data_IF_873059312104
#
_entry.id   IF_873059312104
#
_cell.length_a   1.000
_cell.length_b   1.000
_cell.length_c   1.000
_cell.angle_alpha   90.00
_cell.angle_beta   90.00
_cell.angle_gamma   90.00
#
_symmetry.space_group_name_H-M   'P 1'
#
loop_
_entity.id
_entity.type
_entity.pdbx_description
1 polymer ?
#
# COMPACT_ATOMS: atom_id res chain seq x y z
N UNK A 1 -6.22 17.46 15.36
CA UNK A 1 -4.89 18.27 14.92
C UNK A 1 -5.65 19.41 14.23
N UNK A 2 -5.27 20.78 13.80
CA UNK A 2 -5.60 22.04 13.06
C UNK A 2 -6.05 21.37 11.82
N UNK A 3 -6.76 22.05 11.16
CA UNK A 3 -6.97 21.52 9.39
C UNK A 3 -5.88 22.28 8.65
N UNK A 4 -5.76 23.25 9.02
CA UNK A 4 -4.14 23.82 8.33
C UNK A 4 -2.93 22.94 8.13
N UNK A 5 -3.03 22.22 9.15
CA UNK A 5 -1.74 21.32 9.27
C UNK A 5 -2.25 20.21 8.25
N UNK A 6 -3.58 19.93 8.32
CA UNK A 6 -3.95 18.75 6.83
C UNK A 6 -3.82 19.09 6.34
N UNK A 7 -4.48 20.30 5.41
CA UNK A 7 -4.46 20.74 4.16
C UNK A 7 -2.91 20.70 3.96
N UNK A 8 -2.31 21.49 4.93
CA UNK A 8 -0.80 21.39 4.50
C UNK A 8 -0.22 20.02 3.54
N UNK A 9 -0.09 18.73 4.54
CA UNK A 9 0.20 17.56 4.69
C UNK A 9 -0.79 17.11 3.09
N UNK A 10 -1.84 17.44 2.77
CA UNK A 10 -2.32 16.94 1.43
C UNK A 10 -1.77 17.72 0.26
N UNK A 11 -1.78 19.02 0.14
CA UNK A 11 -0.68 19.67 -0.61
C UNK A 11 0.79 18.90 -1.04
N UNK A 12 1.22 18.55 0.06
CA UNK A 12 2.86 18.12 -0.09
C UNK A 12 2.45 16.90 -0.61
N UNK A 13 1.72 15.61 -0.57
CA UNK A 13 1.18 14.85 -1.09
C UNK A 13 0.82 14.78 -2.11
N UNK A 14 0.13 15.61 -2.67
CA UNK A 14 -0.21 16.58 -4.28
C UNK A 14 1.36 16.52 -5.06
N UNK A 15 2.37 17.28 -4.56
CA UNK A 15 3.13 17.80 -5.12
C UNK A 15 4.14 16.58 -5.15
N UNK A 16 4.10 15.81 -4.14
CA UNK A 16 4.82 15.12 -3.93
C UNK A 16 4.41 13.42 -5.21
N UNK A 17 3.64 13.56 -5.72
CA UNK A 17 2.57 12.82 -6.54
C UNK A 17 3.47 13.02 -8.01
N UNK A 18 3.82 11.93 -8.36
CA UNK A 18 4.32 12.01 -9.99
C UNK A 18 2.90 12.19 -11.36
N UNK A 19 3.40 12.44 -12.47
CA UNK A 19 2.30 12.35 -13.48
C UNK A 19 1.71 10.96 -14.10
N UNK A 20 2.68 9.85 -13.59
CA UNK A 20 2.44 8.15 -13.88
C UNK A 20 1.35 7.98 -12.03
N UNK A 21 1.26 9.14 -11.69
CA UNK A 21 0.62 8.28 -9.81
C UNK A 21 1.47 7.97 -9.22
N UNK A 22 3.09 7.80 -8.65
CA UNK A 22 3.79 7.04 -7.49
C UNK A 22 4.27 8.92 -6.64
N UNK A 23 4.55 8.30 -5.51
CA UNK A 23 5.09 9.48 -4.46
C UNK A 23 6.29 9.46 -4.75
N UNK A 24 7.02 10.42 -4.62
CA UNK A 24 8.33 10.28 -4.49
C UNK A 24 8.88 10.80 -3.21
N UNK A 25 10.61 10.39 -2.58
CA UNK A 25 10.65 10.54 -1.61
C UNK A 25 10.75 11.98 -0.73
N UNK A 26 11.14 12.62 -1.59
CA UNK A 26 10.93 14.39 -0.76
C UNK A 26 10.95 15.12 -2.03
N UNK A 27 10.42 16.30 -2.15
CA UNK A 27 10.45 17.89 -3.51
C UNK A 27 11.79 18.02 -3.49
N UNK A 28 12.73 18.10 -2.17
CA UNK A 28 13.79 18.88 -2.92
C UNK A 28 15.17 18.05 -3.05
N UNK A 29 14.79 16.39 -3.09
CA UNK A 29 15.45 15.36 -4.01
C UNK A 29 14.69 15.40 -5.35
N UNK A 30 13.41 16.30 -5.67
CA UNK A 30 13.31 16.19 -7.05
C UNK A 30 13.59 16.84 -7.92
N UNK A 31 14.50 17.90 -7.90
CA UNK A 31 15.83 18.47 -8.75
C UNK A 31 14.99 18.70 -10.49
N UNK A 32 13.94 19.23 -10.53
CA UNK A 32 13.43 18.88 -11.99
C UNK A 32 12.35 17.63 -11.82
N UNK A 33 11.29 17.87 -11.76
CA UNK A 33 10.27 16.93 -12.13
C UNK A 33 10.94 15.52 -12.61
N UNK A 34 10.42 14.67 -11.72
CA UNK A 34 10.67 13.15 -12.47
C UNK A 34 12.16 12.54 -12.61
N UNK A 35 12.93 12.78 -11.53
CA UNK A 35 13.98 12.14 -11.90
C UNK A 35 14.27 10.97 -10.77
N UNK A 36 13.60 10.70 -9.21
CA UNK A 36 13.57 10.16 -8.88
C UNK A 36 11.92 9.37 -9.14
N UNK A 37 12.07 8.13 -9.68
CA UNK A 37 10.37 7.66 -9.67
C UNK A 37 10.01 7.11 -8.69
N UNK A 38 8.33 7.80 -9.11
CA UNK A 38 7.72 7.17 -7.86
C UNK A 38 7.73 5.76 -6.92
N UNK A 39 7.85 5.41 -5.74
CA UNK A 39 7.85 4.87 -4.68
C UNK A 39 6.88 3.72 -4.33
N UNK A 40 6.64 2.83 -5.07
CA UNK A 40 5.68 1.73 -4.71
C UNK A 40 5.49 1.81 -2.78
N UNK A 41 6.33 2.02 -2.16
CA UNK A 41 6.14 1.78 -0.56
C UNK A 41 5.85 3.26 -0.25
N UNK A 42 5.97 3.97 -0.68
CA UNK A 42 5.56 5.46 -0.30
C UNK A 42 4.38 5.43 -0.56
N UNK A 43 3.94 5.18 -1.93
CA UNK A 43 1.97 5.64 -2.56
C UNK A 43 1.49 4.74 -2.16
N UNK A 44 1.51 3.08 -1.81
CA UNK A 44 0.70 2.05 -0.32
C UNK A 44 0.85 3.02 0.67
N UNK A 45 1.71 3.80 1.39
CA UNK A 45 1.52 4.15 2.65
C UNK A 45 0.64 5.74 2.67
N UNK A 46 0.83 6.30 1.45
CA UNK A 46 -0.26 7.47 1.15
C UNK A 46 -1.37 6.90 0.77
N UNK A 47 -1.73 6.48 -0.37
CA UNK A 47 -3.37 5.05 0.06
C UNK A 47 -4.01 4.92 1.47
N UNK A 48 -2.97 4.24 2.10
CA UNK A 48 -3.14 4.24 3.78
C UNK A 48 -3.85 5.32 4.33
N UNK A 49 -2.92 6.18 4.22
CA UNK A 49 -3.20 7.43 5.10
C UNK A 49 -4.13 8.36 4.51
N UNK A 50 -4.91 7.93 3.19
CA UNK A 50 -5.70 8.67 2.24
C UNK A 50 -7.11 8.25 2.56
N UNK A 51 -6.85 6.60 3.16
CA UNK A 51 -8.15 6.18 3.70
C UNK A 51 -8.76 5.96 5.00
N UNK A 52 -7.31 6.16 5.92
CA UNK A 52 -7.72 6.84 7.47
C UNK A 52 -7.84 8.38 7.71
N UNK A 53 -8.27 9.08 6.39
CA UNK A 53 -8.67 10.45 6.74
C UNK A 53 -10.15 10.52 6.07
N UNK A 54 -10.29 9.23 5.38
CA UNK A 54 -11.89 9.69 5.33
C UNK A 54 -12.03 9.88 3.57
N UNK A 55 -10.72 9.92 2.90
CA UNK A 55 -10.41 10.12 1.61
C UNK A 55 -10.62 9.14 0.40
N UNK A 56 -11.21 7.90 0.52
CA UNK A 56 -11.41 7.11 -0.05
C UNK A 56 -11.59 7.16 -1.70
N UNK A 57 -12.08 8.24 -2.53
CA UNK A 57 -12.77 8.63 -3.66
C UNK A 57 -11.68 9.84 -4.44
N UNK A 58 -11.10 10.19 -3.35
CA UNK A 58 -10.01 11.24 -4.03
C UNK A 58 -9.18 11.06 -5.13
N UNK A 59 -9.32 12.04 -6.05
CA UNK A 59 -7.99 11.98 -7.17
C UNK A 59 -7.05 11.59 -7.09
N UNK A 60 -5.83 11.70 -5.73
CA UNK A 60 -4.74 11.61 -5.64
C UNK A 60 -4.57 10.05 -5.49
N UNK A 61 -5.97 9.49 -4.24
CA UNK A 61 -5.88 8.30 -3.85
C UNK A 61 -6.03 6.84 -4.84
N UNK A 62 -6.92 7.76 -6.02
CA UNK A 62 -6.79 6.98 -7.29
C UNK A 62 -6.02 6.60 -8.15
N UNK A 63 -5.42 7.62 -8.32
CA UNK A 63 -3.86 7.61 -8.80
C UNK A 63 -2.72 6.45 -8.45
N UNK A 64 -2.92 6.76 -6.95
CA UNK A 64 -1.90 6.07 -6.06
C UNK A 64 -2.16 4.58 -6.36
N UNK A 65 -3.44 4.20 -6.16
CA UNK A 65 -4.19 2.68 -6.43
C UNK A 65 -3.65 2.14 -7.79
N UNK A 66 -3.87 3.13 -8.54
CA UNK A 66 -3.25 2.58 -10.21
C UNK A 66 -1.94 2.58 -10.19
N UNK A 67 -1.13 3.38 -9.71
CA UNK A 67 0.27 3.25 -9.64
C UNK A 67 0.81 2.04 -8.99
N UNK A 68 0.03 1.62 -7.66
CA UNK A 68 0.37 0.81 -7.22
C UNK A 68 0.09 -1.06 -7.67
N UNK A 69 -1.04 -0.71 -8.25
CA UNK A 69 -1.66 -1.94 -9.01
C UNK A 69 -0.28 -2.52 -10.11
N UNK A 70 0.22 -1.10 -10.97
CA UNK A 70 1.25 -1.81 -11.61
C UNK A 70 2.73 -2.28 -10.87
N UNK A 71 2.80 -1.43 -10.17
CA UNK A 71 4.63 -1.89 -9.57
C UNK A 71 4.42 -2.49 -8.35
N UNK A 72 3.55 -3.29 -7.55
CA UNK A 72 3.52 -3.98 -6.49
C UNK A 72 3.15 -5.15 -7.14
N UNK A 73 4.40 -6.04 -6.88
CA UNK A 73 3.99 -7.28 -7.35
C UNK A 73 3.35 -8.38 -6.42
N UNK A 74 2.10 -8.64 -6.82
CA UNK A 74 0.99 -9.68 -6.23
C UNK A 74 1.67 -11.61 -7.14
N UNK A 75 1.31 -10.65 -8.21
CA UNK A 75 1.21 -12.48 -9.14
C UNK A 75 2.88 -12.97 -8.95
N UNK A 76 3.76 -12.20 -8.58
CA UNK A 76 5.39 -12.65 -9.68
C UNK A 76 5.88 -12.85 -7.86
N UNK A 77 5.45 -12.84 -6.93
CA UNK A 77 5.46 -13.04 -5.61
C UNK A 77 7.44 -12.46 -5.18
N UNK A 78 8.41 -11.98 -6.29
CA UNK A 78 9.60 -11.60 -6.24
C UNK A 78 9.58 -10.38 -5.20
N UNK A 79 10.79 -10.68 -4.42
CA UNK A 79 10.71 -9.65 -3.25
C UNK A 79 11.50 -8.43 -4.24
N UNK A 80 10.99 -7.17 -3.77
CA UNK A 80 11.58 -6.08 -4.39
C UNK A 80 12.13 -5.08 -3.19
N UNK A 81 12.69 -3.93 -2.91
CA UNK A 81 13.14 -2.75 -2.13
C UNK A 81 11.90 -2.49 -1.25
N UNK A 82 11.89 -2.81 -0.02
CA UNK A 82 11.02 -2.35 1.20
C UNK A 82 9.74 -3.17 1.01
N UNK A 83 9.84 -4.35 0.43
CA UNK A 83 9.09 -5.65 0.02
C UNK A 83 7.87 -5.27 1.59
N UNK A 84 8.77 -5.97 2.66
CA UNK A 84 7.74 -5.86 4.04
C UNK A 84 6.63 -4.66 3.90
N UNK A 85 7.18 -3.58 4.10
CA UNK A 85 7.03 -2.18 4.77
C UNK A 85 5.51 -1.85 3.26
N UNK A 86 6.43 -2.18 1.82
CA UNK A 86 5.30 -2.08 1.19
C UNK A 86 3.85 -3.04 0.87
N UNK A 87 3.96 -3.91 1.53
CA UNK A 87 2.98 -4.93 1.69
C UNK A 87 2.14 -4.89 2.85
N UNK A 88 2.49 -4.44 3.56
CA UNK A 88 2.38 -3.79 5.42
C UNK A 88 1.03 -3.22 4.55
N UNK A 89 1.44 -1.88 4.16
CA UNK A 89 0.66 -0.22 4.22
C UNK A 89 -0.58 -1.27 2.55
N UNK A 90 -0.01 -1.70 1.87
CA UNK A 90 -1.00 -1.89 0.24
C UNK A 90 -1.66 -3.54 1.20
N UNK A 91 -1.19 -4.07 2.04
CA UNK A 91 -2.81 -5.37 2.90
C UNK A 91 -3.34 -4.66 3.26
N UNK A 92 -3.31 -3.64 4.15
CA UNK A 92 -4.45 -2.60 4.87
C UNK A 92 -5.54 -1.78 3.79
N UNK A 93 -4.82 -1.17 2.86
CA UNK A 93 -5.40 -0.40 1.52
C UNK A 93 -6.06 -1.23 0.97
N UNK A 94 -5.83 -2.73 0.62
CA UNK A 94 -6.96 -3.15 -0.26
C UNK A 94 -7.89 -4.49 0.65
N UNK A 95 -7.58 -4.15 1.81
CA UNK A 95 -8.46 -4.77 3.14
C UNK A 95 -9.47 -3.84 3.60
N UNK A 96 -9.43 -2.75 3.55
CA UNK A 96 -10.25 -1.70 3.29
C UNK A 96 -11.12 -1.30 2.39
N UNK A 97 -10.68 -1.60 0.94
CA UNK A 97 -11.29 -1.56 -0.28
C UNK A 97 -12.29 -2.95 -0.01
N UNK A 98 -11.72 -4.18 0.25
CA UNK A 98 -12.54 -4.99 0.21
C UNK A 98 -12.38 -5.75 -1.51
N UNK A 99 -13.50 -6.61 -1.11
CA UNK A 99 -13.54 -6.97 -3.16
C UNK A 99 -14.36 -6.13 -3.72
N UNK A 100 -15.33 -5.22 -3.48
CA UNK A 100 -15.96 -4.50 -4.23
C UNK A 100 -15.08 -3.06 -4.39
N UNK A 101 -14.91 -2.06 -3.47
CA UNK A 101 -14.56 -1.28 -3.18
C UNK A 101 -13.42 -0.52 -4.58
N UNK A 102 -12.79 -1.86 -5.17
CA UNK A 102 -11.41 -1.12 -6.66
C UNK A 102 -13.03 -1.02 -7.27
N UNK A 103 -14.19 -1.63 -7.49
CA UNK A 103 -15.22 -1.57 -8.72
C UNK A 103 -16.20 -0.44 -8.94
N UNK A 104 -16.25 0.18 -6.84
CA UNK A 104 -16.71 1.19 -7.00
C UNK A 104 -15.88 2.27 -7.43
N UNK A 105 -14.88 2.52 -7.18
CA UNK A 105 -13.46 3.55 -7.23
C UNK A 105 -13.58 3.57 -9.29
N UNK A 106 -13.92 2.22 -9.49
CA UNK A 106 -13.32 2.14 -10.89
C UNK A 106 -14.64 1.33 -11.77
N UNK A 107 -15.95 1.71 -12.13
CA UNK A 107 -16.74 1.02 -12.42
C UNK A 107 -16.43 0.32 -13.83
N UNK A 108 -15.91 1.20 -14.78
CA UNK A 108 -15.72 0.72 -15.99
C UNK A 108 -14.65 -0.28 -16.01
N UNK A 109 -13.74 -0.84 -14.67
CA UNK A 109 -12.91 -1.68 -14.56
C UNK A 109 -13.34 -3.25 -14.91
N UNK A 110 -12.37 -3.92 -16.07
CA UNK A 110 -13.05 -5.59 -15.81
C UNK A 110 -12.48 -6.17 -14.93
N UNK A 111 -13.59 -7.18 -14.72
CA UNK A 111 -13.42 -8.16 -13.44
C UNK A 111 -12.09 -8.72 -13.07
N UNK A 112 -11.35 -9.44 -14.03
CA UNK A 112 -9.67 -9.80 -14.41
C UNK A 112 -8.73 -8.80 -13.59
N UNK A 113 -8.94 -7.28 -14.30
CA UNK A 113 -7.87 -6.68 -13.32
C UNK A 113 -8.34 -5.61 -12.55
N UNK A 114 -8.98 -6.47 -11.68
CA UNK A 114 -9.79 -5.58 -10.10
C UNK A 114 -8.90 -6.05 -9.23
N UNK A 115 -8.36 -4.76 -8.07
CA UNK A 115 -7.90 -4.93 -7.07
C UNK A 115 -8.86 -5.80 -6.11
N UNK A 116 -8.29 -6.86 -5.25
CA UNK A 116 -9.59 -7.46 -3.94
C UNK A 116 -9.08 -7.90 -3.29
N UNK A 117 -9.11 -7.70 -1.91
CA UNK A 117 -9.21 -8.13 -0.94
C UNK A 117 -8.58 -9.90 -1.07
N UNK A 118 -9.97 -10.45 -1.37
CA UNK A 118 -9.53 -11.65 -1.62
C UNK A 118 -8.43 -12.36 -2.55
N UNK A 119 -8.19 -11.62 -3.89
CA UNK A 119 -7.25 -11.92 -4.49
C UNK A 119 -5.50 -12.10 -4.09
N UNK A 120 -5.46 -10.76 -3.49
CA UNK A 120 -4.14 -10.47 -2.71
C UNK A 120 -3.92 -11.73 -1.63
N UNK A 121 -5.03 -11.80 -0.71
CA UNK A 121 -5.14 -13.29 0.25
C UNK A 121 -4.57 -14.34 -0.57
N UNK A 122 -4.99 -14.60 -1.49
CA UNK A 122 -5.05 -15.89 -2.31
C UNK A 122 -3.59 -15.86 -2.45
N UNK A 123 -3.33 -15.08 -3.08
CA UNK A 123 -1.58 -14.96 -3.63
C UNK A 123 -0.90 -14.92 -2.40
N UNK A 124 -0.71 -13.65 -1.92
CA UNK A 124 0.24 -13.64 -0.80
C UNK A 124 0.08 -14.13 0.66
N UNK A 125 -0.87 -14.91 0.95
CA UNK A 125 -1.06 -16.00 2.28
C UNK A 125 0.03 -17.14 2.34
N UNK A 126 -0.49 -17.92 1.27
CA UNK A 126 0.47 -19.21 1.24
C UNK A 126 2.05 -18.59 0.90
N UNK A 127 2.46 -17.96 0.34
CA UNK A 127 3.68 -17.10 0.18
C UNK A 127 4.25 -16.89 1.49
N UNK A 128 3.60 -15.73 2.25
CA UNK A 128 4.02 -15.35 3.43
C UNK A 128 4.46 -16.59 4.14
N UNK A 129 3.42 -17.74 4.50
CA UNK A 129 3.44 -18.76 5.54
C UNK A 129 4.66 -20.03 4.77
N UNK A 130 4.60 -19.88 3.55
CA UNK A 130 5.83 -20.68 2.94
C UNK A 130 7.20 -20.08 3.24
N UNK A 131 7.16 -18.93 3.62
CA UNK A 131 8.52 -18.28 3.70
C UNK A 131 9.20 -18.39 5.23
N UNK A 132 8.07 -18.76 6.05
CA UNK A 132 8.67 -18.63 7.78
C UNK A 132 9.11 -19.23 7.73
N UNK A 133 10.54 -18.90 8.57
CA UNK A 133 11.20 -19.60 9.18
C UNK A 133 11.02 -20.87 10.59
N UNK A 134 11.50 -21.82 11.05
CA UNK A 134 11.24 -22.72 11.96
C UNK A 134 10.84 -22.16 13.36
N UNK A 135 11.57 -21.13 13.75
CA UNK A 135 11.17 -20.31 15.37
C UNK A 135 10.31 -19.57 14.46
N UNK A 136 9.39 -19.27 13.52
CA UNK A 136 8.31 -18.50 13.54
C UNK A 136 8.63 -17.23 12.99
N UNK A 137 9.73 -16.58 12.65
CA UNK A 137 10.16 -15.57 12.16
C UNK A 137 10.00 -15.42 10.51
N UNK A 138 10.16 -14.07 10.17
CA UNK A 138 10.73 -13.64 8.63
C UNK A 138 12.12 -13.17 8.81
N UNK A 139 12.64 -13.59 7.77
CA UNK A 139 14.13 -12.53 7.55
C UNK A 139 14.07 -11.30 6.57
N UNK A 140 13.91 -10.34 7.55
CA UNK A 140 13.72 -8.56 7.09
C UNK A 140 14.67 -8.01 6.04
N UNK A 141 15.72 -9.11 5.61
CA UNK A 141 17.10 -8.47 5.21
C UNK A 141 17.67 -7.80 6.15
N UNK A 142 18.19 -6.20 5.23
CA UNK A 142 18.61 -5.56 6.04
C UNK A 142 18.26 -4.59 7.17
N UNK A 143 16.41 -4.53 7.06
CA UNK A 143 16.00 -4.09 7.94
C UNK A 143 15.74 -4.80 9.16
N UNK A 144 16.35 -5.94 9.12
CA UNK A 144 15.90 -6.85 10.29
C UNK A 144 14.55 -7.69 10.19
N UNK A 145 14.90 -8.88 11.13
CA UNK A 145 14.16 -9.69 11.42
C UNK A 145 12.55 -9.64 12.41
N UNK A 146 12.75 -8.49 12.88
CA UNK A 146 11.89 -7.91 13.92
C UNK A 146 10.30 -7.50 13.25
N UNK A 147 10.70 -6.75 12.33
CA UNK A 147 10.55 -5.57 11.76
C UNK A 147 9.43 -6.39 10.20
N UNK A 148 10.26 -7.30 9.61
CA UNK A 148 9.55 -7.90 8.60
C UNK A 148 8.62 -9.15 9.52
N UNK A 149 8.84 -9.89 10.78
CA UNK A 149 7.94 -10.41 10.97
C UNK A 149 6.61 -9.79 11.78
N UNK A 150 6.85 -8.76 12.24
CA UNK A 150 5.46 -7.83 12.85
C UNK A 150 4.87 -7.44 11.54
N UNK A 151 5.12 -7.05 10.19
CA UNK A 151 4.37 -6.60 9.20
C UNK A 151 3.92 -7.71 9.00
N UNK A 152 4.48 -8.90 8.68
CA UNK A 152 3.89 -10.12 7.86
C UNK A 152 2.59 -10.68 8.84
N UNK A 153 3.04 -10.46 10.57
CA UNK A 153 1.94 -11.07 11.19
C UNK A 153 0.69 -10.21 11.44
N UNK A 154 0.98 -8.99 10.81
CA UNK A 154 -0.13 -7.89 11.21
C UNK A 154 -1.04 -8.42 9.87
N UNK A 155 -0.06 -8.51 8.44
CA UNK A 155 -0.77 -8.24 7.06
C UNK A 155 -1.80 -9.61 7.52
N UNK A 156 -1.17 -11.15 8.10
CA UNK A 156 -2.05 -12.14 8.29
C UNK A 156 -3.26 -12.24 9.13
N UNK A 157 -3.60 -11.06 10.06
CA UNK A 157 -4.55 -11.14 10.97
C UNK A 157 -5.55 -9.81 10.55
N UNK A 158 -5.53 -9.13 9.69
CA UNK A 158 -6.33 -8.36 8.91
C UNK A 158 -8.06 -8.81 8.77
N UNK A 159 -7.69 -9.94 8.57
CA UNK A 159 -9.10 -10.81 9.02
C UNK A 159 -9.66 -10.88 10.18
N UNK A 160 -8.78 -10.79 11.08
CA UNK A 160 -9.47 -10.87 12.26
C UNK A 160 -10.32 -9.52 13.09
N UNK A 161 -9.95 -8.81 11.85
CA UNK A 161 -10.89 -7.09 12.39
C UNK A 161 -9.92 -7.03 13.85
N UNK A 162 -9.26 -7.20 14.26
CA UNK A 162 -8.84 -6.71 15.97
C UNK A 162 -8.27 -5.36 16.20
N UNK A 163 -8.04 -4.30 15.28
CA UNK A 163 -7.76 -3.45 15.16
C UNK A 163 -8.87 -2.61 14.83
N UNK A 164 -9.15 -1.50 15.59
CA UNK A 164 -10.36 -0.18 14.92
C UNK A 164 -9.87 0.68 13.84
N UNK A 165 -8.58 0.61 13.57
CA UNK A 165 -8.22 1.30 12.47
C UNK A 165 -8.37 0.56 11.14
N UNK A 166 -8.75 -0.70 11.44
CA UNK A 166 -8.99 -1.66 10.24
C UNK A 166 -10.46 -1.73 9.91
N UNK A 167 -11.57 -1.21 10.51
CA UNK A 167 -12.89 -0.83 11.02
C UNK A 167 -13.66 0.22 10.54
N UNK A 168 -12.98 1.30 9.67
CA UNK A 168 -13.61 2.31 9.23
C UNK A 168 -14.12 2.46 8.10
#
# INVERSE_FOLDING_TARGET
MPKSTIDKAVKYLEHSTTDNGGVIYSLSQAGGRAMGGGQPALTAAAIACGFNSGEYNSPLVKKWIKFCQVHVPIANLARFGHDEYTHYYYAQALYILGDEGYARLYPESRESDRLTWSKYRKAMFPHLVGSQSGDGSWNGGYIGQIFATTAYLTILQLDKGTLPIYQR
#
